data_IF_889605380337
#
_entry.id   IF_889605380337
#
_cell.length_a   1.000
_cell.length_b   1.000
_cell.length_c   1.000
_cell.angle_alpha   90.00
_cell.angle_beta   90.00
_cell.angle_gamma   90.00
#
_symmetry.space_group_name_H-M   'P 1'
#
loop_
_entity.id
_entity.type
_entity.pdbx_description
1 polymer ?
#
# COMPACT_ATOMS: atom_id res chain seq x y z
N UNK A 1 3.47 20.81 -2.14
CA UNK A 1 2.67 20.25 -1.57
C UNK A 1 2.04 19.28 -2.20
N UNK A 2 0.76 19.63 -3.65
CA UNK A 2 1.32 18.41 -4.36
C UNK A 2 2.22 17.42 -4.86
N UNK A 3 3.47 17.85 -5.13
CA UNK A 3 4.60 16.56 -5.21
C UNK A 3 4.62 15.57 -4.36
N UNK A 4 4.66 16.04 -2.70
CA UNK A 4 4.62 14.94 -2.03
C UNK A 4 3.50 14.10 -1.52
N UNK A 5 2.15 14.58 -2.47
CA UNK A 5 1.19 13.85 -1.91
C UNK A 5 1.27 12.75 -3.53
N UNK A 6 1.55 13.11 -4.37
CA UNK A 6 1.61 12.35 -5.95
C UNK A 6 2.50 11.48 -5.63
N UNK A 7 3.73 11.29 -4.73
CA UNK A 7 4.43 10.64 -4.35
C UNK A 7 3.96 9.35 -3.83
N UNK A 8 3.50 9.45 -2.44
CA UNK A 8 2.80 8.50 -1.78
C UNK A 8 0.95 8.13 -2.38
N UNK A 9 1.02 8.93 -3.14
CA UNK A 9 -0.25 8.10 -3.72
C UNK A 9 0.56 6.96 -4.99
N UNK A 10 0.95 7.17 -5.49
CA UNK A 10 2.38 6.63 -6.13
C UNK A 10 2.97 5.61 -5.72
N UNK A 11 3.48 5.15 -4.23
CA UNK A 11 3.91 4.25 -3.35
C UNK A 11 2.30 3.68 -2.92
N UNK A 12 1.71 3.94 -2.63
CA UNK A 12 0.14 3.38 -2.86
C UNK A 12 -0.60 2.20 -3.74
N UNK A 13 -0.14 3.18 -4.86
CA UNK A 13 -0.48 2.79 -6.10
C UNK A 13 0.41 1.30 -6.28
N UNK A 14 1.72 1.40 -6.13
CA UNK A 14 2.80 -0.02 -6.26
C UNK A 14 2.49 -0.80 -5.02
N UNK A 15 2.29 -0.73 -4.05
CA UNK A 15 1.54 -1.64 -2.76
C UNK A 15 0.66 -2.29 -3.23
N UNK A 16 -0.68 -1.81 -3.50
CA UNK A 16 -1.67 -2.14 -4.45
C UNK A 16 -1.43 -3.35 -5.45
N UNK A 17 -0.41 -2.95 -5.87
CA UNK A 17 -0.26 -4.19 -7.38
C UNK A 17 0.76 -5.66 -6.43
N UNK A 18 1.41 -5.20 -5.64
CA UNK A 18 1.75 -6.30 -4.37
C UNK A 18 0.80 -7.14 -4.05
N UNK A 19 -0.11 -6.38 -3.75
CA UNK A 19 -1.16 -7.32 -2.67
C UNK A 19 -1.99 -8.04 -4.04
N UNK A 20 -2.10 -7.74 -4.82
CA UNK A 20 -2.76 -8.86 -6.48
C UNK A 20 -1.93 -9.59 -6.22
N UNK A 21 -0.45 -9.26 -6.45
CA UNK A 21 0.74 -10.65 -6.52
C UNK A 21 0.29 -11.32 -5.73
N UNK A 22 0.24 -10.95 -4.80
CA UNK A 22 -0.10 -11.93 -3.51
C UNK A 22 -1.13 -12.50 -3.36
N UNK A 23 -2.32 -12.03 -3.78
CA UNK A 23 -3.53 -13.13 -3.96
C UNK A 23 -3.33 -14.21 -5.11
N UNK A 24 -2.12 -13.93 -5.77
CA UNK A 24 -2.00 -15.02 -7.20
C UNK A 24 -1.28 -16.13 -6.76
N UNK A 25 -0.31 -15.72 -5.45
CA UNK A 25 0.53 -16.26 -4.98
C UNK A 25 -0.06 -16.95 -3.58
N UNK A 26 -0.95 -16.78 -3.31
CA UNK A 26 -1.72 -17.74 -2.29
C UNK A 26 -2.46 -19.14 -2.83
N UNK A 27 -2.60 -18.90 -4.20
CA UNK A 27 -2.83 -20.26 -5.02
C UNK A 27 -1.91 -21.37 -5.39
N UNK A 28 -0.68 -20.69 -4.88
CA UNK A 28 0.30 -21.60 -5.20
C UNK A 28 1.27 -21.97 -3.64
N UNK A 29 0.38 -21.87 -2.80
CA UNK A 29 0.56 -22.20 -1.06
C UNK A 29 1.50 -21.93 -0.52
N UNK A 30 2.27 -20.40 -0.92
CA UNK A 30 3.50 -19.73 -0.47
C UNK A 30 2.45 -19.18 0.67
N UNK A 31 2.72 -18.71 1.87
CA UNK A 31 3.03 -18.34 2.94
C UNK A 31 2.70 -17.08 3.06
N UNK A 32 2.16 -16.02 2.62
CA UNK A 32 2.56 -14.68 2.67
C UNK A 32 1.59 -13.91 3.22
N UNK A 33 0.85 -14.61 4.67
CA UNK A 33 0.44 -13.48 5.29
C UNK A 33 1.15 -12.78 5.94
N UNK A 34 2.23 -13.12 6.38
CA UNK A 34 2.76 -11.83 7.61
C UNK A 34 2.99 -10.50 6.37
N UNK A 35 3.48 -10.99 5.07
CA UNK A 35 4.26 -9.93 4.58
C UNK A 35 2.85 -8.83 3.40
N UNK A 36 1.29 -9.61 3.25
CA UNK A 36 0.36 -9.21 3.31
C UNK A 36 -0.31 -8.39 4.64
N UNK A 37 -0.06 -8.42 5.50
CA UNK A 37 -0.71 -7.59 6.61
C UNK A 37 0.15 -6.70 6.65
N UNK A 38 1.45 -6.35 6.39
CA UNK A 38 2.56 -5.65 6.44
C UNK A 38 1.92 -4.62 5.97
N UNK A 39 1.94 -5.10 4.24
CA UNK A 39 1.63 -4.08 3.14
C UNK A 39 0.20 -3.29 3.73
N UNK A 40 -0.83 -4.02 3.71
CA UNK A 40 -2.06 -3.51 4.24
C UNK A 40 -2.15 -2.51 5.07
N UNK A 41 -1.10 -2.55 6.36
CA UNK A 41 -0.73 -1.35 7.22
C UNK A 41 -0.31 -0.39 6.69
N UNK A 42 0.92 -0.49 6.21
CA UNK A 42 1.56 0.65 5.21
C UNK A 42 0.80 1.43 3.92
N UNK A 43 -0.16 0.83 3.34
CA UNK A 43 -1.25 1.68 2.63
C UNK A 43 -2.14 2.77 3.86
N UNK A 44 -2.60 2.09 4.65
CA UNK A 44 -3.08 2.42 5.89
C UNK A 44 -2.44 3.60 6.40
N UNK A 45 -1.46 3.18 6.64
CA UNK A 45 -0.17 4.42 6.94
C UNK A 45 -0.29 6.09 6.01
N UNK A 46 -0.32 5.36 4.49
CA UNK A 46 0.07 6.37 3.64
C UNK A 46 -1.29 6.88 3.39
N UNK A 47 -2.51 6.53 3.39
CA UNK A 47 -3.52 7.02 3.11
C UNK A 47 -3.73 8.26 4.27
N UNK A 48 -3.62 8.00 5.48
CA UNK A 48 -3.77 9.20 6.67
C UNK A 48 -2.51 9.91 6.83
N UNK A 49 -1.90 10.19 6.05
CA UNK A 49 -0.54 10.99 5.85
C UNK A 49 -0.93 11.78 4.58
N UNK A 50 -1.49 11.11 3.17
CA UNK A 50 -1.72 12.11 2.41
C UNK A 50 -3.21 13.01 2.63
N UNK A 51 -4.19 11.91 3.38
CA UNK A 51 -5.52 13.13 3.99
C UNK A 51 -5.16 14.03 4.83
N UNK A 52 -4.19 14.21 6.01
CA UNK A 52 -3.12 15.06 6.60
C UNK A 52 -2.69 16.33 5.93
N UNK A 53 -1.96 15.71 4.99
CA UNK A 53 -1.42 16.64 3.99
C UNK A 53 -2.11 17.58 2.99
N UNK A 54 -3.62 16.84 2.85
CA UNK A 54 -4.68 17.48 1.67
C UNK A 54 -5.56 18.32 2.73
N UNK A 55 -5.41 18.10 4.08
CA UNK A 55 -6.31 19.81 5.30
C UNK A 55 -5.09 20.28 5.42
N UNK A 56 -3.91 20.34 5.27
CA UNK A 56 -2.91 21.53 5.96
C UNK A 56 -2.89 22.37 4.58
#
# INVERSE_FOLDING_TARGET
MTTKIDTKRTEVDHLKKELQTFKRLTFANVPIAPEKQRIEQKIKKLNEEIAKLAES
#
